data_IF_883981187954
#
_entry.id   IF_883981187954
#
_cell.length_a   1.000
_cell.length_b   1.000
_cell.length_c   1.000
_cell.angle_alpha   90.00
_cell.angle_beta   90.00
_cell.angle_gamma   90.00
#
_symmetry.space_group_name_H-M   'P 1'
#
loop_
_entity.id
_entity.type
_entity.pdbx_description
1 polymer ?
#
# COMPACT_ATOMS: atom_id res chain seq x y z
N UNK A 1 79.35 14.50 7.24
CA UNK A 1 78.83 13.21 6.87
C UNK A 1 78.48 12.59 8.10
N UNK A 2 78.59 12.82 9.19
CA UNK A 2 77.87 11.67 10.17
C UNK A 2 76.37 12.81 10.54
N UNK A 3 75.98 13.98 10.35
CA UNK A 3 75.03 14.75 11.12
C UNK A 3 74.16 14.31 9.97
N UNK A 4 74.01 14.50 8.66
CA UNK A 4 73.03 13.96 7.70
C UNK A 4 72.84 12.51 7.68
N UNK A 5 73.94 11.52 7.94
CA UNK A 5 73.68 10.46 8.19
C UNK A 5 72.41 9.63 8.87
N UNK A 6 72.46 10.96 9.88
CA UNK A 6 71.83 10.44 11.19
C UNK A 6 70.42 11.09 10.88
N UNK A 7 70.15 12.07 10.28
CA UNK A 7 69.06 12.67 10.35
C UNK A 7 68.21 12.08 8.86
N UNK A 8 68.95 11.29 7.29
CA UNK A 8 68.59 10.03 6.51
C UNK A 8 67.98 8.93 7.70
N UNK A 9 68.63 8.52 8.36
CA UNK A 9 68.46 7.43 8.92
C UNK A 9 67.44 7.77 10.04
N UNK A 10 66.81 8.68 10.43
CA UNK A 10 65.79 9.25 11.59
C UNK A 10 64.19 9.76 10.31
N UNK A 11 64.54 10.17 8.98
CA UNK A 11 63.83 10.13 8.05
C UNK A 11 63.15 8.83 7.83
N UNK A 12 64.36 7.87 7.14
CA UNK A 12 63.64 6.56 6.88
C UNK A 12 62.53 5.75 8.54
N UNK A 13 63.08 6.00 9.44
CA UNK A 13 62.35 5.64 9.94
C UNK A 13 61.18 6.10 10.09
N UNK A 14 60.80 7.03 10.23
CA UNK A 14 60.10 8.24 9.95
C UNK A 14 58.73 8.10 8.93
N UNK A 15 59.46 7.58 8.07
CA UNK A 15 58.86 6.92 6.45
C UNK A 15 57.73 5.68 6.42
N UNK A 16 58.85 4.77 7.23
CA UNK A 16 58.29 3.52 7.58
C UNK A 16 57.26 3.35 8.57
N UNK A 17 57.17 4.02 9.59
CA UNK A 17 56.37 4.07 10.65
C UNK A 17 55.01 5.03 9.82
N UNK A 18 55.44 5.92 9.11
CA UNK A 18 53.97 6.48 8.71
C UNK A 18 53.40 5.70 7.47
N UNK A 19 53.87 4.84 6.72
CA UNK A 19 53.70 4.01 5.93
C UNK A 19 52.74 2.92 6.54
N UNK A 20 53.28 2.50 7.86
CA UNK A 20 52.43 1.34 8.14
C UNK A 20 51.53 1.88 9.30
N UNK A 21 51.55 3.08 9.25
CA UNK A 21 50.01 3.72 9.90
C UNK A 21 48.82 3.80 8.87
N UNK A 22 49.63 4.47 7.73
CA UNK A 22 48.59 4.40 6.60
C UNK A 22 47.97 3.32 6.04
N UNK A 23 48.97 1.88 6.23
CA UNK A 23 48.56 0.82 5.85
C UNK A 23 47.64 0.25 6.53
N UNK A 24 47.60 0.88 8.54
CA UNK A 24 46.34 0.40 9.08
C UNK A 24 45.35 1.13 8.91
N UNK A 25 45.35 2.27 8.39
CA UNK A 25 44.55 3.32 8.67
C UNK A 25 43.58 2.91 7.18
N UNK A 26 44.14 2.16 6.50
CA UNK A 26 43.74 2.02 5.32
C UNK A 26 42.51 0.68 5.67
N UNK A 27 43.17 -0.34 6.18
CA UNK A 27 41.90 -1.52 7.17
C UNK A 27 40.99 -0.71 7.59
N UNK A 28 41.24 -0.21 8.58
CA UNK A 28 40.20 0.65 9.85
C UNK A 28 39.36 0.86 8.65
N UNK A 29 39.71 1.74 7.60
CA UNK A 29 38.46 2.60 6.65
C UNK A 29 37.33 1.51 5.92
N UNK A 30 38.22 0.41 5.23
CA UNK A 30 38.25 -0.95 4.43
C UNK A 30 36.78 -0.78 5.88
N UNK A 31 37.07 -1.85 7.21
CA UNK A 31 36.48 -2.32 7.99
C UNK A 31 35.08 -1.34 8.08
N UNK A 32 35.28 -0.49 8.67
CA UNK A 32 33.99 0.87 8.62
C UNK A 32 33.04 0.61 7.81
N UNK A 33 33.61 0.80 5.86
CA UNK A 33 33.09 0.85 5.38
C UNK A 33 32.14 -0.51 4.80
N UNK A 34 32.57 -1.77 5.30
CA UNK A 34 31.86 -2.79 5.34
C UNK A 34 30.75 -2.48 6.81
N UNK A 35 31.10 -2.12 7.51
CA UNK A 35 30.10 -1.93 8.74
C UNK A 35 28.85 -0.98 8.30
N UNK A 36 29.67 0.22 7.58
CA UNK A 36 28.23 1.12 7.22
C UNK A 36 27.36 0.49 5.82
N UNK A 37 27.94 -0.32 5.27
CA UNK A 37 27.27 -1.74 4.21
C UNK A 37 26.29 -2.24 4.29
N UNK A 38 26.75 -2.37 6.00
CA UNK A 38 25.96 -3.71 6.41
C UNK A 38 24.57 -2.99 7.46
N UNK A 39 24.84 -2.03 8.19
CA UNK A 39 23.67 -0.95 8.69
C UNK A 39 22.96 -0.17 7.39
N UNK A 40 23.62 0.42 6.29
CA UNK A 40 22.51 0.46 5.04
C UNK A 40 21.63 -0.94 4.85
N UNK A 41 22.05 -2.02 4.51
CA UNK A 41 20.95 -2.88 4.43
C UNK A 41 20.19 -3.15 5.54
N UNK A 42 20.18 -3.33 6.38
CA UNK A 42 19.45 -3.26 7.89
C UNK A 42 18.26 -2.13 7.56
N UNK A 43 19.21 -0.96 7.92
CA UNK A 43 17.80 0.28 7.45
C UNK A 43 17.65 0.39 6.21
N UNK A 44 17.32 -0.39 5.21
CA UNK A 44 16.67 -0.71 4.11
C UNK A 44 15.54 -1.88 4.27
N UNK A 45 15.61 -3.33 5.43
CA UNK A 45 15.18 -3.58 5.56
C UNK A 45 13.71 -3.38 6.71
N UNK A 46 14.46 -2.42 7.71
CA UNK A 46 13.60 -1.71 8.63
C UNK A 46 12.69 -0.69 7.91
N UNK A 47 13.20 0.01 6.93
CA UNK A 47 12.27 0.97 6.32
C UNK A 47 11.01 -0.12 5.69
N UNK A 48 11.35 -0.97 4.77
CA UNK A 48 10.25 -1.74 4.28
C UNK A 48 9.60 -2.15 5.29
N UNK A 49 9.90 -2.78 6.48
CA UNK A 49 9.19 -3.39 7.25
C UNK A 49 7.88 -2.34 8.21
N UNK A 50 8.33 -1.29 8.55
CA UNK A 50 7.86 0.26 8.42
C UNK A 50 6.86 0.41 7.67
N UNK A 51 7.19 0.46 6.48
CA UNK A 51 6.36 1.04 5.67
C UNK A 51 5.02 -0.35 5.34
N UNK A 52 5.52 -1.47 5.30
CA UNK A 52 4.18 -2.58 5.48
C UNK A 52 3.56 -2.52 6.68
N UNK A 53 3.80 -2.27 7.58
CA UNK A 53 3.01 -2.17 9.22
C UNK A 53 2.31 -0.97 9.11
N UNK A 54 2.76 0.13 8.83
CA UNK A 54 2.17 1.41 8.26
C UNK A 54 1.60 1.29 7.24
N UNK A 55 0.94 1.15 6.02
CA UNK A 55 0.16 0.41 5.22
C UNK A 55 -0.89 -0.38 5.98
N UNK A 56 -0.57 -1.76 6.93
CA UNK A 56 -1.40 -2.56 7.47
C UNK A 56 -2.33 -1.71 8.49
N UNK A 57 -1.65 -0.44 9.02
CA UNK A 57 -2.49 0.05 10.68
C UNK A 57 -3.52 1.27 9.51
N UNK A 58 -3.07 1.42 8.21
CA UNK A 58 -4.11 2.26 7.53
C UNK A 58 -5.60 1.64 6.99
N UNK A 59 -5.20 0.31 6.53
CA UNK A 59 -5.89 -0.42 6.21
C UNK A 59 -6.81 -0.66 7.54
N UNK A 60 -6.44 -1.19 8.13
CA UNK A 60 -7.54 -1.68 9.58
C UNK A 60 -8.03 0.16 9.73
N UNK A 61 -7.80 1.08 9.44
CA UNK A 61 -8.32 1.85 10.36
C UNK A 61 -9.42 2.54 8.96
N UNK A 62 -9.22 2.46 8.17
CA UNK A 62 -10.07 2.36 6.57
C UNK A 62 -11.42 0.96 6.90
N UNK A 63 -10.74 0.15 7.34
CA UNK A 63 -11.96 -0.83 7.50
C UNK A 63 -12.89 -0.67 8.32
N UNK A 64 -12.14 -0.33 9.67
CA UNK A 64 -12.76 0.18 11.16
C UNK A 64 -13.69 1.23 10.41
N UNK A 65 -13.33 2.74 10.02
CA UNK A 65 -13.89 3.23 9.43
C UNK A 65 -15.61 3.10 8.86
N UNK A 66 -15.38 2.12 8.10
CA UNK A 66 -16.57 1.50 7.00
C UNK A 66 -17.39 0.74 7.92
N UNK A 67 -16.99 -0.17 8.86
CA UNK A 67 -17.37 -1.13 9.28
C UNK A 67 -18.53 -0.37 10.35
N UNK A 68 -17.63 0.84 10.99
CA UNK A 68 -18.32 1.74 11.84
C UNK A 68 -19.90 2.69 10.99
N UNK A 69 -19.47 2.88 9.92
CA UNK A 69 -20.62 3.90 8.78
C UNK A 69 -21.71 2.75 9.02
N UNK A 70 -21.66 1.72 8.48
CA UNK A 70 -22.77 0.60 8.21
C UNK A 70 -22.91 -0.06 9.45
N UNK A 71 -22.26 0.11 10.68
CA UNK A 71 -23.25 0.14 12.04
C UNK A 71 -24.28 1.08 12.24
N UNK A 72 -23.67 2.18 11.90
CA UNK A 72 -24.61 3.86 12.33
C UNK A 72 -25.71 3.60 11.37
N UNK A 73 -25.66 2.77 9.89
CA UNK A 73 -26.81 3.03 9.10
C UNK A 73 -27.62 1.92 9.30
N UNK A 74 -27.11 0.85 10.08
CA UNK A 74 -28.09 -0.50 10.58
C UNK A 74 -29.02 -0.02 11.94
N UNK A 75 -28.44 0.75 12.48
CA UNK A 75 -28.66 1.01 14.18
C UNK A 75 -29.99 2.17 13.74
N UNK A 76 -29.64 3.27 12.83
CA UNK A 76 -30.73 4.21 11.88
C UNK A 76 -31.94 3.24 11.35
N UNK A 77 -31.95 2.14 10.64
CA UNK A 77 -33.15 1.70 10.37
C UNK A 77 -33.95 0.88 11.26
N UNK A 78 -33.11 0.24 12.37
CA UNK A 78 -33.53 -0.31 13.23
C UNK A 78 -34.57 0.72 14.13
N UNK A 79 -34.03 1.61 14.09
CA UNK A 79 -35.02 3.06 14.86
C UNK A 79 -35.99 3.22 13.98
N UNK A 80 -36.08 3.53 13.06
CA UNK A 80 -37.03 3.79 11.85
C UNK A 80 -37.62 2.92 12.26
N UNK A 81 -37.53 1.72 12.00
CA UNK A 81 -38.42 0.83 12.40
C UNK A 81 -39.08 0.61 14.01
N UNK A 82 -38.56 0.50 14.74
CA UNK A 82 -39.25 1.00 15.58
C UNK A 82 -40.19 2.14 15.84
N UNK A 83 -39.81 2.89 15.73
CA UNK A 83 -40.74 4.56 15.12
C UNK A 83 -41.91 4.13 14.66
N UNK A 84 -41.87 3.26 13.38
CA UNK A 84 -43.10 2.68 12.26
C UNK A 84 -43.72 2.04 13.11
N UNK A 85 -43.66 0.88 14.28
CA UNK A 85 -44.39 -0.46 15.23
C UNK A 85 -44.92 1.14 16.13
N UNK A 86 -44.10 1.60 16.64
CA UNK A 86 -44.81 2.83 17.86
C UNK A 86 -45.55 3.16 17.59
N UNK A 87 -45.41 3.45 15.84
CA UNK A 87 -46.86 4.31 15.68
C UNK A 87 -47.98 3.75 14.58
N UNK A 88 -47.67 2.52 14.37
CA UNK A 88 -48.64 1.58 14.05
C UNK A 88 -49.92 1.17 15.32
N UNK A 89 -49.12 0.98 16.08
CA UNK A 89 -49.85 0.58 17.89
C UNK A 89 -50.88 1.79 18.16
N UNK A 90 -49.92 3.27 18.02
CA UNK A 90 -50.98 4.07 18.13
C UNK A 90 -52.25 4.45 17.59
N UNK A 91 -52.15 3.90 15.81
CA UNK A 91 -52.81 4.32 15.14
C UNK A 91 -54.02 3.34 15.16
N UNK A 92 -53.53 2.22 15.77
CA UNK A 92 -54.69 0.79 15.28
C UNK A 92 -55.14 0.67 16.93
N UNK A 93 -54.95 1.41 17.75
CA UNK A 93 -55.72 1.83 19.07
C UNK A 93 -56.95 3.07 18.59
N UNK A 94 -56.50 3.85 17.94
CA UNK A 94 -57.70 4.80 17.51
C UNK A 94 -58.41 3.78 16.29
N UNK A 95 -57.81 3.53 15.42
CA UNK A 95 -59.15 2.36 14.50
C UNK A 95 -59.54 1.69 15.67
N UNK A 96 -59.42 0.87 16.08
CA UNK A 96 -59.96 -0.01 17.21
C UNK A 96 -61.49 0.73 18.31
N UNK A 97 -60.63 1.87 18.36
CA UNK A 97 -61.47 2.93 19.34
C UNK A 97 -62.95 3.08 18.03
N UNK A 98 -62.21 3.94 17.36
CA UNK A 98 -63.45 4.03 16.35
C UNK A 98 -64.17 2.91 15.95
N UNK A 99 -63.93 1.61 15.54
CA UNK A 99 -64.77 0.48 15.47
C UNK A 99 -65.57 0.29 16.80
N UNK A 100 -65.20 0.31 17.93
CA UNK A 100 -66.37 -0.09 19.18
C UNK A 100 -67.18 0.79 18.93
N UNK A 101 -66.80 2.48 18.61
CA UNK A 101 -67.64 3.40 18.81
C UNK A 101 -69.14 3.04 17.28
N UNK A 102 -68.32 2.92 16.51
CA UNK A 102 -69.60 2.21 15.53
C UNK A 102 -69.82 1.31 15.46
N UNK A 103 -69.69 -0.01 15.63
CA UNK A 103 -70.24 -1.24 16.56
C UNK A 103 -71.41 -0.98 17.21
N UNK A 104 -71.00 0.03 18.61
CA UNK A 104 -71.75 0.44 19.66
C UNK A 104 -73.18 1.29 19.02
N UNK A 105 -72.99 2.38 17.99
CA UNK A 105 -73.92 3.05 17.07
C UNK A 105 -75.04 1.99 15.80
N UNK A 106 -74.28 0.91 15.72
CA UNK A 106 -75.37 0.06 14.91
C UNK A 106 -75.85 -1.27 15.40
N UNK A 107 -75.48 -1.40 16.82
CA UNK A 107 -76.06 -2.74 17.43
C UNK A 107 -77.04 -2.41 18.07
N UNK A 108 -77.47 -0.79 17.90
CA UNK A 108 -78.93 -0.29 18.60
C UNK A 108 -80.10 -0.42 17.14
N UNK A 109 -79.69 -0.35 16.49
CA UNK A 109 -80.42 -0.68 14.92
C UNK A 109 -81.08 -2.07 14.40
N UNK A 110 -80.29 -3.41 14.85
CA UNK A 110 -80.07 -4.85 14.35
C UNK A 110 -81.10 -5.83 15.32
N UNK A 111 -81.78 -4.91 16.50
CA UNK A 111 -82.28 -5.72 17.57
C UNK A 111 -83.97 -7.02 16.67
N UNK A 112 -83.68 -7.60 15.68
CA UNK A 112 -84.42 -8.70 15.39
C UNK A 112 -84.24 -9.32 14.58
N UNK A 113 -84.13 -11.15 14.71
CA UNK A 113 -84.26 -11.88 13.58
C UNK A 113 -82.69 -12.51 13.41
N UNK A 114 -83.11 -13.99 13.82
CA UNK A 114 -83.19 -15.82 13.09
C UNK A 114 -81.96 -16.05 13.41
N UNK A 115 -81.68 -17.10 14.33
CA UNK A 115 -80.97 -18.62 14.09
C UNK A 115 -80.05 -18.97 12.72
N UNK A 116 -79.11 -19.62 13.30
CA UNK A 116 -78.30 -20.35 12.30
C UNK A 116 -77.83 -20.10 11.01
N UNK A 117 -76.47 -20.40 11.26
CA UNK A 117 -75.88 -21.16 9.95
C UNK A 117 -74.12 -20.88 10.03
N UNK A 118 -73.37 -21.28 10.51
CA UNK A 118 -71.73 -21.43 10.37
C UNK A 118 -71.67 -21.09 8.73
N UNK A 119 -71.08 -20.12 8.07
CA UNK A 119 -70.39 -19.58 6.89
C UNK A 119 -69.72 -18.36 7.31
N UNK A 120 -68.30 -18.28 7.63
CA UNK A 120 -67.61 -17.19 7.33
C UNK A 120 -68.01 -16.44 5.93
N UNK A 121 -68.00 -15.02 5.83
CA UNK A 121 -67.82 -14.08 5.16
C UNK A 121 -65.69 -14.14 5.03
N UNK A 122 -65.26 -14.53 4.21
CA UNK A 122 -64.15 -14.13 3.73
C UNK A 122 -64.19 -13.14 2.68
N UNK A 123 -64.05 -11.16 3.20
CA UNK A 123 -64.44 -10.72 2.19
C UNK A 123 -62.79 -10.53 1.37
N UNK A 124 -62.83 -11.18 0.51
CA UNK A 124 -61.70 -11.31 -0.74
C UNK A 124 -61.98 -9.55 -1.41
N UNK A 125 -61.55 -8.40 -0.94
CA UNK A 125 -61.57 -7.54 -1.58
C UNK A 125 -59.56 -6.78 -1.75
N UNK A 126 -59.18 -7.67 -1.47
CA UNK A 126 -57.84 -7.01 -2.01
C UNK A 126 -56.65 -7.31 -3.26
N UNK A 127 -57.55 -8.30 -3.70
CA UNK A 127 -57.29 -8.29 -5.12
C UNK A 127 -57.56 -7.57 -6.32
N UNK A 128 -56.97 -6.07 -6.55
CA UNK A 128 -57.55 -5.74 -7.86
C UNK A 128 -56.56 -4.17 -7.78
N UNK A 129 -55.49 -4.48 -7.19
CA UNK A 129 -54.14 -3.76 -7.21
C UNK A 129 -54.08 -4.14 -8.84
N UNK A 130 -53.40 -3.99 -10.23
CA UNK A 130 -52.88 -4.26 -11.14
C UNK A 130 -51.52 -4.29 -11.37
N UNK A 131 -50.50 -5.22 -11.59
CA UNK A 131 -49.40 -5.45 -11.43
C UNK A 131 -48.87 -3.90 -11.75
N UNK A 132 -48.94 -3.13 -12.28
CA UNK A 132 -48.83 -2.30 -13.46
C UNK A 132 -48.78 -1.09 -12.13
N UNK A 133 -49.83 -0.99 -11.36
CA UNK A 133 -49.57 -0.10 -10.23
C UNK A 133 -48.76 -0.49 -9.26
N UNK A 134 -48.84 -1.92 -8.59
CA UNK A 134 -47.84 -2.20 -7.74
C UNK A 134 -46.29 -1.97 -8.28
N UNK A 135 -45.86 -2.19 -9.40
CA UNK A 135 -44.56 -1.59 -9.95
C UNK A 135 -44.01 0.20 -10.25
N UNK A 136 -45.01 0.51 -10.52
CA UNK A 136 -45.10 2.24 -9.82
C UNK A 136 -45.01 2.64 -8.68
N UNK A 137 -45.84 1.99 -7.90
CA UNK A 137 -45.48 2.40 -6.37
C UNK A 137 -44.56 2.04 -5.47
N UNK A 138 -43.56 0.81 -6.09
CA UNK A 138 -42.19 0.50 -5.53
C UNK A 138 -41.23 0.98 -6.23
N UNK A 139 -41.32 1.73 -7.55
CA UNK A 139 -40.66 2.52 -8.15
C UNK A 139 -40.26 3.75 -7.94
N UNK A 140 -41.41 4.86 -7.78
CA UNK A 140 -41.73 5.89 -6.78
C UNK A 140 -41.44 6.01 -5.36
N UNK A 141 -41.05 4.82 -4.79
CA UNK A 141 -40.58 4.88 -3.28
C UNK A 141 -39.00 4.69 -3.39
N UNK A 142 -38.46 4.56 -4.46
CA UNK A 142 -37.11 4.11 -4.74
C UNK A 142 -36.16 2.82 -4.18
N UNK A 143 -37.10 2.03 -4.33
CA UNK A 143 -37.25 0.28 -3.87
C UNK A 143 -37.23 -0.20 -5.23
N UNK A 144 -36.10 -0.36 -5.91
CA UNK A 144 -35.55 -0.85 -7.15
C UNK A 144 -36.42 -1.83 -7.58
N UNK A 145 -37.44 -2.01 -8.46
CA UNK A 145 -38.48 -2.45 -9.30
C UNK A 145 -37.59 -3.07 -10.58
N UNK A 146 -36.71 -3.45 -11.15
CA UNK A 146 -35.86 -4.30 -12.36
C UNK A 146 -36.56 -3.94 -13.41
N UNK A 147 -36.66 -2.70 -14.20
CA UNK A 147 -36.68 -2.31 -15.65
C UNK A 147 -36.08 -2.59 -16.84
N UNK A 148 -36.54 -3.88 -17.46
CA UNK A 148 -36.12 -3.73 -18.55
C UNK A 148 -34.97 -4.23 -18.91
N UNK A 149 -34.65 -5.82 -19.85
CA UNK A 149 -33.63 -6.32 -20.49
C UNK A 149 -33.14 -5.01 -21.22
N UNK A 150 -32.32 -4.23 -20.71
CA UNK A 150 -31.44 -3.31 -21.39
C UNK A 150 -30.12 -4.14 -21.26
N UNK A 151 -29.84 -4.91 -22.71
CA UNK A 151 -28.81 -5.52 -22.91
C UNK A 151 -27.86 -4.96 -23.58
N UNK A 152 -27.23 -3.38 -23.05
CA UNK A 152 -25.73 -3.17 -22.96
C UNK A 152 -25.61 -2.40 -21.50
N UNK A 153 -26.36 -2.82 -20.22
CA UNK A 153 -26.00 -2.58 -19.51
C UNK A 153 -25.52 -3.82 -18.74
N UNK A 154 -23.71 -3.19 -18.24
CA UNK A 154 -23.08 -4.36 -17.94
C UNK A 154 -23.69 -5.00 -16.12
N UNK A 155 -24.21 -6.65 -16.26
CA UNK A 155 -24.32 -6.85 -15.22
C UNK A 155 -23.44 -7.75 -14.64
N UNK A 156 -22.81 -7.01 -13.91
CA UNK A 156 -21.60 -7.80 -13.04
C UNK A 156 -22.70 -8.59 -12.05
N UNK A 157 -22.41 -10.10 -11.88
CA UNK A 157 -22.69 -10.65 -10.31
C UNK A 157 -22.09 -10.26 -9.13
N UNK A 158 -22.83 -10.30 -7.69
CA UNK A 158 -21.89 -10.04 -6.66
C UNK A 158 -20.68 -10.67 -6.52
N UNK A 159 -20.16 -11.36 -6.96
CA UNK A 159 -18.89 -12.34 -7.01
C UNK A 159 -18.29 -11.86 -8.13
N UNK A 160 -18.95 -11.52 -9.38
CA UNK A 160 -17.64 -10.77 -10.41
C UNK A 160 -17.32 -9.58 -9.76
N UNK A 161 -18.16 -8.92 -9.07
CA UNK A 161 -17.81 -7.44 -7.97
C UNK A 161 -16.79 -8.14 -7.13
N UNK A 162 -16.57 -9.11 -6.29
CA UNK A 162 -15.87 -9.17 -4.99
C UNK A 162 -14.81 -9.87 -6.20
N UNK A 163 -14.42 -10.56 -7.23
CA UNK A 163 -13.08 -10.94 -7.46
C UNK A 163 -12.80 -9.59 -8.03
N UNK A 164 -13.15 -8.99 -9.26
CA UNK A 164 -12.97 -7.78 -9.38
C UNK A 164 -12.07 -6.47 -8.47
N UNK A 165 -13.04 -6.37 -7.20
CA UNK A 165 -11.99 -6.20 -6.12
C UNK A 165 -10.97 -6.67 -5.48
N UNK A 166 -10.94 -8.39 -5.35
CA UNK A 166 -9.84 -8.63 -4.94
C UNK A 166 -8.61 -8.98 -6.01
N UNK A 167 -9.23 -8.89 -7.47
CA UNK A 167 -7.65 -8.35 -8.76
C UNK A 167 -7.28 -7.42 -8.33
N UNK A 168 -7.96 -6.13 -8.33
CA UNK A 168 -8.01 -4.69 -8.43
C UNK A 168 -7.01 -4.62 -6.96
N UNK A 169 -7.23 -5.02 -5.46
CA UNK A 169 -6.31 -5.13 -4.52
C UNK A 169 -5.09 -5.63 -5.00
N UNK A 170 -5.03 -7.12 -5.24
CA UNK A 170 -3.91 -7.56 -6.20
C UNK A 170 -2.99 -7.01 -6.76
N UNK A 171 -3.35 -5.81 -7.99
CA UNK A 171 -2.76 -5.29 -8.90
C UNK A 171 -2.11 -4.12 -8.14
N UNK A 172 -2.94 -3.36 -6.99
CA UNK A 172 -2.88 -2.30 -6.41
C UNK A 172 -1.47 -2.89 -5.33
N UNK A 173 -0.99 -3.83 -5.07
CA UNK A 173 -0.26 -4.59 -3.71
C UNK A 173 0.75 -4.35 -5.16
N UNK A 174 0.64 -4.96 -6.17
CA UNK A 174 1.80 -5.23 -7.25
C UNK A 174 2.51 -4.03 -7.69
N UNK A 175 1.49 -2.80 -7.67
CA UNK A 175 1.85 -1.50 -8.45
C UNK A 175 2.43 -0.83 -7.39
N UNK A 176 2.57 -0.91 -6.32
CA UNK A 176 3.21 -0.66 -5.13
C UNK A 176 4.41 -0.95 -5.03
N UNK A 177 4.79 -2.55 -5.07
CA UNK A 177 5.82 -3.43 -4.85
C UNK A 177 6.63 -2.63 -6.10
N UNK A 178 6.45 -2.64 -7.65
CA UNK A 178 7.22 -2.50 -8.36
C UNK A 178 7.33 -1.04 -8.32
N UNK A 179 6.74 0.04 -8.34
CA UNK A 179 6.82 1.78 -7.35
C UNK A 179 7.93 1.72 -6.38
N UNK A 180 8.01 0.68 -5.22
CA UNK A 180 9.14 0.74 -4.34
C UNK A 180 10.17 -0.11 -5.08
N UNK A 181 10.70 -1.20 -5.88
CA UNK A 181 11.69 -1.28 -6.52
C UNK A 181 12.00 -0.35 -7.30
N UNK A 182 11.40 0.18 -8.05
CA UNK A 182 11.65 1.71 -8.68
C UNK A 182 12.51 2.91 -7.82
N UNK A 183 11.79 3.07 -6.96
CA UNK A 183 12.51 4.40 -6.09
C UNK A 183 13.77 3.98 -4.70
N UNK A 184 13.74 2.50 -5.58
CA UNK A 184 15.04 1.89 -4.64
C UNK A 184 16.15 2.15 -5.49
N UNK A 185 15.87 1.42 -6.90
CA UNK A 185 17.11 1.71 -7.92
C UNK A 185 17.29 3.60 -8.68
N UNK A 186 16.00 4.55 -8.12
CA UNK A 186 16.00 5.75 -8.36
C UNK A 186 17.14 6.11 -7.19
N UNK A 187 17.03 5.28 -6.04
CA UNK A 187 17.85 6.09 -5.21
C UNK A 187 19.17 5.49 -4.93
N UNK A 188 19.55 4.26 -5.60
CA UNK A 188 20.93 4.20 -5.43
C UNK A 188 21.52 4.34 -6.73
N UNK A 189 20.52 5.80 -7.72
CA UNK A 189 21.54 6.11 -8.70
C UNK A 189 21.84 4.97 -9.88
N UNK A 190 21.32 4.31 -9.85
CA UNK A 190 21.35 2.93 -10.80
C UNK A 190 20.75 3.49 -12.48
N UNK A 191 20.26 4.85 -12.45
CA UNK A 191 19.77 5.54 -13.80
C UNK A 191 20.91 5.76 -14.78
N UNK A 192 22.05 6.15 -13.60
CA UNK A 192 23.21 7.16 -14.54
C UNK A 192 24.37 6.00 -14.99
N UNK A 193 24.43 6.05 -15.96
CA UNK A 193 25.56 5.23 -16.91
C UNK A 193 26.59 5.62 -15.13
N UNK A 194 27.71 4.65 -14.97
CA UNK A 194 28.92 4.50 -13.93
C UNK A 194 29.35 5.55 -14.29
N UNK A 195 28.74 6.94 -13.23
CA UNK A 195 29.85 7.84 -13.23
C UNK A 195 30.95 7.35 -12.57
N UNK A 196 32.22 7.25 -13.62
CA UNK A 196 33.53 7.04 -13.16
C UNK A 196 34.11 8.86 -12.44
N UNK A 197 33.70 8.84 -11.53
CA UNK A 197 34.26 9.99 -10.66
C UNK A 197 35.41 10.73 -11.38
N UNK A 198 35.79 11.98 -11.31
CA UNK A 198 37.14 12.92 -12.05
C UNK A 198 37.86 11.56 -11.60
N UNK A 199 38.61 11.46 -13.04
CA UNK A 199 39.82 10.32 -12.87
C UNK A 199 40.57 10.96 -11.95
N UNK A 200 41.12 10.35 -11.11
CA UNK A 200 42.29 10.70 -10.37
C UNK A 200 43.33 10.91 -11.15
N UNK A 201 43.91 11.98 -11.62
CA UNK A 201 44.82 12.53 -12.61
C UNK A 201 46.21 11.58 -11.90
N UNK A 202 46.03 10.39 -13.46
CA UNK A 202 47.37 9.90 -12.86
C UNK A 202 48.66 10.41 -12.62
N UNK A 203 49.30 9.91 -11.43
CA UNK A 203 50.79 10.52 -11.01
C UNK A 203 51.51 10.29 -12.28
N UNK A 204 52.15 11.57 -12.62
CA UNK A 204 52.90 11.73 -13.85
C UNK A 204 54.03 10.83 -14.25
N UNK A 205 54.23 10.03 -13.27
CA UNK A 205 55.30 8.97 -13.03
C UNK A 205 54.60 7.87 -14.08
N UNK A 206 53.64 7.82 -14.35
CA UNK A 206 53.10 6.79 -14.95
C UNK A 206 52.89 7.17 -16.84
N UNK A 207 52.32 8.45 -17.17
CA UNK A 207 53.03 8.87 -17.91
C UNK A 207 53.71 9.15 -19.10
N UNK A 208 55.00 9.62 -17.91
CA UNK A 208 56.34 9.67 -18.59
C UNK A 208 56.90 8.81 -18.06
N UNK A 209 56.84 6.84 -18.23
CA UNK A 209 57.68 6.08 -18.00
C UNK A 209 59.16 6.64 -18.15
N UNK A 210 59.50 6.91 -19.67
CA UNK A 210 60.71 6.90 -19.97
C UNK A 210 61.90 7.91 -19.36
N UNK A 211 61.04 9.17 -18.96
CA UNK A 211 61.48 10.33 -18.46
C UNK A 211 62.04 10.09 -16.72
N UNK A 212 61.38 9.00 -16.36
CA UNK A 212 61.78 9.03 -14.90
C UNK A 212 62.48 7.48 -14.91
N UNK A 213 62.72 6.79 -15.50
CA UNK A 213 63.53 5.59 -16.04
C UNK A 213 65.01 6.40 -15.30
N UNK A 214 65.07 6.53 -14.32
CA UNK A 214 66.94 6.81 -13.98
C UNK A 214 67.47 5.68 -14.09
N UNK A 215 68.48 5.19 -15.20
CA UNK A 215 69.30 4.64 -15.71
C UNK A 215 69.67 3.58 -14.17
N UNK A 216 68.84 2.76 -14.08
CA UNK A 216 69.66 1.65 -13.12
C UNK A 216 71.28 1.23 -12.90
N UNK A 217 71.31 1.27 -11.67
CA UNK A 217 72.74 0.93 -12.09
C UNK A 217 73.22 -0.60 -12.61
N UNK A 218 71.97 -1.76 -12.90
CA UNK A 218 72.45 -2.22 -13.47
C UNK A 218 72.61 -2.92 -14.60
N UNK A 219 71.18 -1.56 -15.30
CA UNK A 219 71.07 -1.24 -16.99
C UNK A 219 72.47 -0.26 -17.53
N UNK A 220 73.05 0.72 -16.28
CA UNK A 220 74.78 1.38 -16.75
C UNK A 220 75.72 -0.16 -16.93
N UNK A 221 75.70 -1.15 -16.05
CA UNK A 221 76.44 -2.27 -15.71
C UNK A 221 76.37 -3.30 -16.95
N UNK A 222 75.07 -3.55 -17.30
CA UNK A 222 75.04 -4.17 -18.93
C UNK A 222 74.89 -3.85 -20.19
N UNK A 223 75.13 -1.95 -20.17
CA UNK A 223 75.50 -1.60 -21.22
C UNK A 223 77.14 -1.13 -20.97
N UNK A 224 77.89 -0.98 -20.64
CA UNK A 224 79.07 -1.67 -20.31
C UNK A 224 79.67 -3.07 -20.46
N UNK A 225 78.77 -3.70 -20.33
CA UNK A 225 79.54 -5.26 -20.57
C UNK A 225 79.04 -5.23 -22.03
N UNK A 226 78.01 -4.81 -22.85
CA UNK A 226 77.45 -5.03 -24.41
C UNK A 226 79.04 -4.13 -25.05
N UNK A 227 79.43 -2.95 -24.66
CA UNK A 227 80.06 -1.96 -25.26
C UNK A 227 81.30 -2.90 -24.89
N UNK A 228 81.87 -3.86 -24.08
CA UNK A 228 83.00 -4.15 -23.69
C UNK A 228 83.11 -5.53 -24.90
N UNK A 229 82.10 -5.90 -24.95
CA UNK A 229 81.84 -7.15 -25.79
C UNK A 229 82.00 -7.46 -27.39
N UNK A 230 81.85 -5.77 -27.58
CA UNK A 230 81.68 -5.38 -29.26
C UNK A 230 83.04 -4.79 -29.38
N UNK A 231 84.12 -4.39 -28.66
CA UNK A 231 85.14 -4.26 -28.91
C UNK A 231 86.37 -5.49 -28.68
#
# INVERSE_FOLDING_TARGET
MLRLKEVIDKQRIEIRALKRQLAQSSIDLDAIQQQANRLAKLNAVLRRKHGVSKRQAAQLAEDKSELETRLLAKEQLIQEMRDHVYRNSKNGSEQNALIDMATSTTFSLSASLISDSASSPTNEQVSQMSEEKLVRLLNTEGKMILDVPNSSRPRFTVDELRNALIERNELKSRIVEVEEELSVYNRAGDQDPPVQGPIDREPDEKLYFDQHRSSSGIQKFFKTLIDRLKN
#
